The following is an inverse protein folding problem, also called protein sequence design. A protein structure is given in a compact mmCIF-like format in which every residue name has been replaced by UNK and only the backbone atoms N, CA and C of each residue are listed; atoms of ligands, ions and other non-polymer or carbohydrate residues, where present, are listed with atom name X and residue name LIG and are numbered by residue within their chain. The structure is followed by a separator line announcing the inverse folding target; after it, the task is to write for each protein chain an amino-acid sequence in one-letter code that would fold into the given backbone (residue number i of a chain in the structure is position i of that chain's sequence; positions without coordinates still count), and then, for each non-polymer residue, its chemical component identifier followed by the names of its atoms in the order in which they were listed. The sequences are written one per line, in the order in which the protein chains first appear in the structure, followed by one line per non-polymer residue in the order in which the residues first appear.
data_IF_930802381355
#
_entry.id   IF_930802381355
#
_cell.length_a   1.000
_cell.length_b   1.000
_cell.length_c   1.000
_cell.angle_alpha   90.00
_cell.angle_beta   90.00
_cell.angle_gamma   90.00
#
_symmetry.space_group_name_H-M   'P 1'
#
loop_
_entity.id
_entity.type
_entity.pdbx_description
1 polymer ?
#
# COMPACT_ATOMS: atom_id res chain seq x y z
N UNK A 1 -13.19 21.91 -15.06
CA UNK A 1 -12.75 20.94 -15.53
C UNK A 1 -12.29 19.65 -14.45
N UNK A 2 -13.34 19.27 -13.58
CA UNK A 2 -13.13 18.77 -12.23
C UNK A 2 -11.77 17.66 -12.46
N UNK A 3 -10.95 18.17 -12.05
CA UNK A 3 -9.44 16.70 -12.04
C UNK A 3 -9.62 16.62 -10.14
N UNK A 4 -10.06 15.23 -9.73
CA UNK A 4 -9.62 14.81 -8.78
C UNK A 4 -8.28 15.05 -8.42
N UNK A 5 -7.40 15.54 -7.90
CA UNK A 5 -5.99 15.87 -7.30
C UNK A 5 -6.13 14.88 -6.03
N UNK A 6 -6.05 13.75 -6.23
CA UNK A 6 -5.86 13.13 -4.59
C UNK A 6 -4.62 12.80 -4.01
N UNK A 7 -4.52 14.53 -3.65
CA UNK A 7 -3.25 14.12 -2.45
C UNK A 7 -3.11 12.95 -2.15
N UNK A 8 -1.18 12.59 -2.72
CA UNK A 8 -1.22 11.58 -1.87
C UNK A 8 -1.00 11.50 -0.29
N UNK A 9 -1.76 10.70 0.48
CA UNK A 9 -1.88 11.84 2.10
C UNK A 9 -0.60 11.02 2.60
N UNK A 10 0.36 9.66 2.29
CA UNK A 10 1.00 9.17 2.83
C UNK A 10 2.28 9.84 2.21
N UNK A 11 2.56 10.63 1.51
CA UNK A 11 3.48 10.99 0.66
C UNK A 11 5.06 10.03 0.75
N UNK A 12 4.50 9.05 0.52
CA UNK A 12 5.17 7.98 0.57
C UNK A 12 5.83 6.88 -1.24
N UNK A 13 6.79 7.30 -1.47
CA UNK A 13 7.38 7.28 -3.20
C UNK A 13 6.26 5.48 -3.43
N UNK A 14 6.54 4.88 -2.60
CA UNK A 14 6.23 3.02 -2.49
C UNK A 14 5.11 2.95 -2.75
N UNK A 15 4.19 3.91 -2.15
CA UNK A 15 2.96 3.85 -1.85
C UNK A 15 2.05 4.46 -2.35
N UNK A 16 0.73 4.34 -2.69
CA UNK A 16 -0.21 5.46 -3.68
C UNK A 16 -1.75 5.23 -2.76
N UNK A 17 -1.84 6.42 -2.14
CA UNK A 17 -3.25 6.32 -1.16
C UNK A 17 -3.99 6.20 -2.55
N UNK A 18 -5.31 5.17 -2.11
CA UNK A 18 -6.66 4.90 -2.78
C UNK A 18 -7.53 5.81 -2.13
N UNK A 19 -7.87 5.70 -1.28
CA UNK A 19 -8.80 6.47 -0.14
C UNK A 19 -8.79 6.92 0.94
N UNK A 20 -9.04 8.03 1.94
CA UNK A 20 -9.07 8.61 2.59
C UNK A 20 -10.57 8.65 3.57
N UNK A 21 -11.13 7.60 4.77
CA UNK A 21 -12.29 8.04 5.49
C UNK A 21 -11.43 8.44 6.70
N UNK A 22 -12.28 9.83 6.71
CA UNK A 22 -12.06 10.30 8.08
C UNK A 22 -13.27 9.94 9.20
N UNK A 23 -13.48 9.43 10.15
CA UNK A 23 -13.98 9.27 11.24
C UNK A 23 -14.10 9.75 12.33
N UNK A 24 -15.12 9.72 13.16
CA UNK A 24 -14.85 10.42 14.62
C UNK A 24 -13.87 9.89 15.41
N UNK A 25 -13.63 8.91 15.79
CA UNK A 25 -12.60 8.12 16.35
C UNK A 25 -11.02 7.68 15.84
N UNK A 26 -11.55 7.43 14.59
CA UNK A 26 -9.90 7.43 13.80
C UNK A 26 -10.18 7.32 12.15
N UNK A 27 -9.06 8.02 11.99
CA UNK A 27 -8.38 8.36 10.36
C UNK A 27 -8.08 6.51 9.47
N UNK A 28 -8.93 5.80 8.65
CA UNK A 28 -8.60 5.11 7.62
C UNK A 28 -8.03 5.58 6.46
N UNK A 29 -6.84 4.70 6.05
CA UNK A 29 -6.26 5.41 4.73
C UNK A 29 -5.74 3.80 3.96
N UNK A 30 -6.72 3.85 2.44
CA UNK A 30 -6.11 2.66 2.00
C UNK A 30 -5.15 2.92 0.78
N UNK A 31 -4.22 2.17 0.72
CA UNK A 31 -3.00 1.91 0.18
C UNK A 31 -2.79 1.13 -0.98
N UNK A 32 -1.95 0.98 -2.29
CA UNK A 32 -1.50 -0.18 -2.51
C UNK A 32 0.16 0.10 -3.21
N UNK A 33 0.95 -0.63 -3.39
CA UNK A 33 2.06 -0.31 -3.70
C UNK A 33 2.53 0.12 -5.35
N UNK A 34 2.79 0.96 -5.36
CA UNK A 34 3.36 2.17 -6.68
C UNK A 34 3.62 0.62 -7.35
N UNK A 35 4.69 -0.01 -7.08
CA UNK A 35 5.73 -0.72 -8.14
C UNK A 35 5.19 -1.91 -7.94
N UNK A 36 5.47 -3.31 -9.09
CA UNK A 36 5.50 -4.55 -8.86
C UNK A 36 6.86 -4.88 -8.82
N UNK A 37 7.04 -6.09 -8.17
CA UNK A 37 8.58 -7.02 -8.51
C UNK A 37 8.69 -7.38 -9.53
N UNK A 38 9.88 -7.14 -9.96
CA UNK A 38 10.51 -7.32 -11.63
C UNK A 38 11.30 -8.72 -10.93
N UNK A 39 12.08 -8.48 -10.01
CA UNK A 39 12.68 -10.03 -9.87
C UNK A 39 12.78 -10.20 -8.57
N UNK A 40 13.45 -11.65 -8.12
CA UNK A 40 13.23 -12.00 -7.19
C UNK A 40 14.44 -11.26 -5.86
N UNK A 41 13.60 -11.06 -4.89
CA UNK A 41 15.35 -10.28 -4.01
C UNK A 41 15.99 -11.36 -3.62
N UNK A 42 15.81 -12.68 -3.55
CA UNK A 42 17.04 -13.43 -2.90
C UNK A 42 17.64 -14.06 -4.09
N UNK A 43 17.43 -14.57 -5.52
CA UNK A 43 17.74 -14.84 -6.29
C UNK A 43 18.34 -14.34 -7.78
N UNK A 44 17.24 -13.31 -7.73
CA UNK A 44 17.43 -12.29 -8.85
C UNK A 44 16.71 -12.78 -10.11
N UNK A 45 15.97 -14.06 -10.36
CA UNK A 45 15.38 -14.52 -11.27
C UNK A 45 14.38 -13.72 -11.46
N UNK A 46 13.66 -13.91 -13.16
CA UNK A 46 12.77 -12.81 -13.25
C UNK A 46 11.32 -14.02 -13.24
N UNK A 47 11.20 -15.32 -12.84
CA UNK A 47 10.57 -16.41 -12.95
C UNK A 47 9.33 -15.84 -11.36
N UNK A 48 8.68 -15.19 -11.69
CA UNK A 48 7.81 -14.65 -10.55
C UNK A 48 6.79 -15.02 -10.18
N UNK A 49 5.91 -16.01 -10.11
CA UNK A 49 4.30 -16.17 -9.63
C UNK A 49 3.34 -15.21 -9.03
N UNK A 50 2.65 -14.46 -8.82
CA UNK A 50 2.08 -13.58 -8.50
C UNK A 50 0.80 -14.60 -7.76
N UNK A 51 0.56 -15.11 -6.16
CA UNK A 51 -0.01 -15.57 -5.87
C UNK A 51 -1.28 -15.12 -4.95
N UNK A 52 -1.42 -14.12 -5.50
CA UNK A 52 -2.58 -13.00 -5.12
C UNK A 52 -2.27 -11.89 -4.26
N UNK A 53 -2.73 -11.24 -3.73
CA UNK A 53 -2.86 -9.73 -2.53
C UNK A 53 -3.70 -9.94 -1.40
N UNK A 54 -2.70 -9.88 -0.27
CA UNK A 54 -3.33 -9.71 1.07
C UNK A 54 -3.38 -8.05 1.87
N UNK A 55 -4.59 -7.85 2.72
CA UNK A 55 -4.73 -6.98 3.24
C UNK A 55 -3.63 -6.94 4.32
N UNK A 56 -2.92 -5.98 4.35
CA UNK A 56 -1.83 -5.39 5.97
C UNK A 56 -2.36 -4.07 6.48
N UNK A 57 -2.41 -4.64 7.83
CA UNK A 57 -3.04 -3.02 8.61
C UNK A 57 -1.73 -2.73 9.44
N UNK A 58 -1.39 -1.38 9.24
CA UNK A 58 -0.31 -0.92 9.87
C UNK A 58 -1.34 0.51 10.98
N UNK A 59 -0.81 0.52 12.13
CA UNK A 59 -1.02 1.60 12.87
C UNK A 59 0.04 2.53 12.67
N UNK A 60 -0.49 4.16 12.45
CA UNK A 60 0.66 5.53 12.50
C UNK A 60 0.49 6.20 13.47
N UNK A 61 1.22 7.07 13.75
CA UNK A 61 1.17 8.14 14.56
C UNK A 61 0.08 9.03 14.45
N UNK A 62 -0.91 9.75 15.60
CA UNK A 62 -2.10 9.98 15.53
C UNK A 62 -1.96 11.29 14.62
N UNK A 63 -2.80 11.80 13.75
CA UNK A 63 -3.42 12.99 12.48
C UNK A 63 -4.56 14.01 13.18
N UNK A 64 -4.52 14.78 13.47
CA UNK A 64 -5.82 15.92 14.26
C UNK A 64 -6.06 15.67 15.67
N UNK A 65 -5.06 14.39 16.43
CA UNK A 65 -5.95 13.81 17.29
C UNK A 65 -6.23 12.76 17.53
N UNK A 66 -6.18 12.02 16.24
CA UNK A 66 -7.07 10.85 16.10
C UNK A 66 -6.03 9.77 15.49
N UNK A 67 -6.07 8.27 16.04
CA UNK A 67 -5.35 7.23 15.27
C UNK A 67 -5.31 7.23 14.22
N UNK A 68 -4.30 6.83 13.38
CA UNK A 68 -4.74 6.28 11.67
C UNK A 68 -4.56 5.25 11.65
N UNK A 69 -5.24 4.43 11.12
CA UNK A 69 -5.00 3.04 10.07
C UNK A 69 -4.88 2.98 8.70
N UNK A 70 -3.53 3.04 8.72
CA UNK A 70 -3.22 2.11 6.93
C UNK A 70 -3.65 0.80 6.38
N UNK A 71 -4.25 0.63 5.89
CA UNK A 71 -4.59 -0.05 5.07
C UNK A 71 -3.72 -0.65 3.53
N UNK A 72 -2.62 -1.43 3.70
CA UNK A 72 -2.10 -1.73 1.90
C UNK A 72 -2.48 -3.16 1.71
N UNK A 73 -2.81 -3.05 0.61
CA UNK A 73 -2.86 -3.84 -0.36
C UNK A 73 -1.47 -4.69 -1.09
N UNK A 74 -0.55 -5.63 -0.07
CA UNK A 74 0.52 -6.02 -0.73
C UNK A 74 0.25 -7.42 -1.57
N UNK A 75 0.87 -7.30 -3.00
CA UNK A 75 0.69 -8.10 -3.56
C UNK A 75 1.57 -9.15 -3.32
N UNK A 76 1.28 -10.36 -3.10
CA UNK A 76 2.19 -11.82 -3.16
C UNK A 76 2.84 -12.49 -4.15
N UNK A 77 4.42 -12.33 -4.32
CA UNK A 77 5.01 -12.87 -5.20
C UNK A 77 5.14 -14.34 -4.58
N UNK A 78 5.75 -15.35 -5.08
CA UNK A 78 6.58 -16.74 -5.56
C UNK A 78 7.44 -16.67 -5.97
N UNK A 79 8.36 -16.81 -6.23
CA UNK A 79 10.06 -17.12 -6.68
C UNK A 79 9.72 -18.39 -7.11
N UNK A 80 10.30 -18.69 -8.54
CA UNK A 80 10.13 -20.59 -9.33
C UNK A 80 11.30 -20.83 -9.20
N UNK A 81 11.91 -20.31 -9.58
CA UNK A 81 13.85 -20.02 -9.49
C UNK A 81 14.52 -20.63 -8.02
N UNK A 82 13.72 -20.54 -7.44
CA UNK A 82 14.60 -20.55 -5.45
C UNK A 82 13.51 -20.85 -4.65
#
# INVERSE_FOLDING_TARGET
HCGTGMTDFLQLPSLRTLSVADRAMRTGIEAESTQSLQQCPGCQGARLYRHGAQPQTYRDAPSHGKPVRIQILRRRYRCLDC
#
